data_IF_509608804526
#
_entry.id   IF_509608804526
#
_cell.length_a   1.000
_cell.length_b   1.000
_cell.length_c   1.000
_cell.angle_alpha   90.00
_cell.angle_beta   90.00
_cell.angle_gamma   90.00
#
_symmetry.space_group_name_H-M   'P 1'
#
loop_
_entity.id
_entity.type
_entity.pdbx_description
1 polymer ?
#
# COMPACT_ATOMS: atom_id res chain seq x y z
N UNK A 1 12.22 -58.20 -16.10
CA UNK A 1 13.48 -57.21 -16.54
C UNK A 1 14.61 -57.54 -15.59
N UNK A 2 15.47 -57.23 -15.72
CA UNK A 2 16.51 -57.27 -15.28
C UNK A 2 17.42 -56.07 -14.15
N UNK A 3 17.48 -56.63 -13.24
CA UNK A 3 18.41 -55.36 -12.17
C UNK A 3 18.60 -54.01 -12.83
N UNK A 4 20.05 -54.70 -14.37
CA UNK A 4 20.91 -53.27 -14.79
C UNK A 4 19.72 -52.33 -15.93
N UNK A 5 18.53 -52.74 -16.46
CA UNK A 5 16.78 -52.25 -16.95
C UNK A 5 16.68 -51.24 -15.59
N UNK A 6 16.37 -51.61 -14.70
CA UNK A 6 15.94 -50.60 -13.73
C UNK A 6 17.01 -49.65 -13.11
N UNK A 7 17.94 -49.81 -13.31
CA UNK A 7 18.83 -49.32 -12.40
C UNK A 7 19.65 -48.15 -13.57
N UNK A 8 19.37 -48.12 -15.06
CA UNK A 8 19.25 -47.84 -16.20
C UNK A 8 18.10 -46.29 -15.92
N UNK A 9 17.10 -47.21 -15.52
CA UNK A 9 15.20 -46.54 -15.80
C UNK A 9 15.61 -45.43 -14.87
N UNK A 10 15.68 -45.93 -13.87
CA UNK A 10 16.08 -44.88 -12.58
C UNK A 10 17.08 -44.18 -12.54
N UNK A 11 18.29 -44.37 -13.16
CA UNK A 11 19.10 -43.20 -13.65
C UNK A 11 18.72 -42.14 -14.59
N UNK A 12 18.24 -42.56 -15.50
CA UNK A 12 17.65 -41.56 -16.42
C UNK A 12 16.47 -41.05 -16.04
N UNK A 13 15.93 -41.79 -15.25
CA UNK A 13 14.69 -40.46 -14.22
C UNK A 13 15.31 -39.36 -13.22
N UNK A 14 16.23 -40.10 -12.72
CA UNK A 14 16.96 -38.95 -11.68
C UNK A 14 17.24 -37.96 -12.04
N UNK A 15 18.44 -38.39 -13.38
CA UNK A 15 18.65 -36.97 -14.69
C UNK A 15 17.96 -36.34 -14.91
N UNK A 16 16.94 -36.77 -15.54
CA UNK A 16 15.69 -35.82 -15.52
C UNK A 16 15.02 -35.14 -14.86
N UNK A 17 14.89 -35.64 -13.58
CA UNK A 17 14.19 -34.70 -12.26
C UNK A 17 15.22 -33.38 -12.16
N UNK A 18 16.67 -33.72 -11.94
CA UNK A 18 17.76 -32.23 -11.29
C UNK A 18 18.13 -31.82 -12.77
N UNK A 19 17.90 -31.95 -14.53
CA UNK A 19 17.60 -31.04 -15.34
C UNK A 19 16.41 -30.05 -14.92
N UNK A 20 15.20 -30.89 -14.81
CA UNK A 20 14.10 -30.20 -14.34
C UNK A 20 14.57 -29.02 -13.69
N UNK A 21 14.76 -29.12 -12.50
CA UNK A 21 15.07 -28.72 -11.37
C UNK A 21 15.78 -27.12 -11.68
N UNK A 22 17.19 -27.96 -12.19
CA UNK A 22 17.95 -27.02 -12.54
C UNK A 22 17.48 -25.88 -13.90
N UNK A 23 16.81 -26.30 -14.68
CA UNK A 23 16.14 -25.57 -15.74
C UNK A 23 14.94 -24.52 -15.20
N UNK A 24 14.16 -25.25 -13.84
CA UNK A 24 13.20 -24.05 -13.28
C UNK A 24 14.01 -23.11 -12.31
N UNK A 25 15.57 -23.63 -11.72
CA UNK A 25 16.06 -22.76 -10.90
C UNK A 25 16.91 -21.47 -11.90
N UNK A 26 16.95 -21.81 -13.01
CA UNK A 26 17.93 -21.14 -14.23
C UNK A 26 16.61 -19.93 -14.91
N UNK A 27 15.41 -20.47 -14.79
CA UNK A 27 14.35 -19.67 -14.94
C UNK A 27 14.03 -18.81 -13.88
N UNK A 28 13.84 -19.39 -12.39
CA UNK A 28 13.09 -18.04 -11.73
C UNK A 28 13.75 -17.27 -11.37
N UNK A 29 12.62 -16.15 -11.71
CA UNK A 29 13.65 -14.76 -11.28
C UNK A 29 12.92 -14.77 -9.41
N UNK A 30 14.71 -13.88 -8.83
CA UNK A 30 14.18 -13.51 -7.23
C UNK A 30 13.03 -12.95 -7.02
N UNK A 31 12.68 -13.19 -5.57
CA UNK A 31 11.64 -12.57 -5.30
C UNK A 31 11.24 -11.60 -4.85
N UNK A 32 10.22 -10.70 -4.84
CA UNK A 32 10.87 -8.95 -4.79
C UNK A 32 9.05 -8.55 -4.22
N UNK A 33 7.83 -8.49 -4.67
CA UNK A 33 6.41 -8.88 -4.68
C UNK A 33 5.70 -9.68 -3.51
N UNK A 34 5.25 -8.91 -2.20
CA UNK A 34 4.87 -9.63 -0.87
C UNK A 34 3.49 -10.30 -1.46
N UNK A 35 2.91 -10.54 -2.43
CA UNK A 35 1.87 -11.31 -3.42
C UNK A 35 2.41 -12.42 -3.94
N UNK A 36 3.43 -11.95 -4.24
CA UNK A 36 4.32 -13.40 -5.39
C UNK A 36 4.91 -14.30 -4.41
N UNK A 37 5.50 -13.54 -3.12
CA UNK A 37 6.06 -14.66 -2.20
C UNK A 37 5.12 -14.85 -1.48
N UNK A 38 3.82 -14.08 -1.01
CA UNK A 38 3.03 -15.31 -0.10
C UNK A 38 2.02 -15.85 -0.63
N UNK A 39 1.21 -16.01 -2.15
CA UNK A 39 0.90 -16.79 -2.28
C UNK A 39 2.02 -17.77 -3.31
N UNK A 40 3.44 -17.64 -3.18
CA UNK A 40 3.94 -18.26 -4.00
C UNK A 40 4.24 -18.25 -5.31
N UNK A 41 3.78 -17.01 -6.26
CA UNK A 41 3.66 -16.99 -7.63
C UNK A 41 4.64 -17.03 -8.44
N UNK A 42 5.21 -17.13 -9.32
CA UNK A 42 6.77 -16.73 -9.92
C UNK A 42 6.60 -15.31 -10.38
N UNK A 43 7.84 -14.60 -9.96
CA UNK A 43 8.41 -12.91 -10.58
C UNK A 43 8.35 -12.85 -12.18
N UNK A 44 8.79 -14.41 -12.79
CA UNK A 44 8.46 -14.54 -14.46
C UNK A 44 6.90 -14.32 -14.96
N UNK A 45 6.03 -14.33 -14.27
CA UNK A 45 4.68 -14.04 -14.63
C UNK A 45 4.03 -12.76 -13.97
N UNK A 46 4.21 -12.36 -12.77
CA UNK A 46 3.61 -11.25 -11.93
C UNK A 46 4.68 -10.42 -11.66
N UNK A 47 6.20 -10.32 -11.81
CA UNK A 47 7.07 -9.52 -11.39
C UNK A 47 6.83 -8.39 -12.80
N UNK A 48 6.70 -6.96 -12.12
CA UNK A 48 6.64 -5.71 -13.74
C UNK A 48 8.16 -5.82 -13.96
N UNK A 49 7.56 -5.21 -15.26
CA UNK A 49 8.71 -5.23 -16.58
C UNK A 49 8.79 -3.67 -16.68
N UNK A 50 7.99 -2.72 -16.23
CA UNK A 50 8.01 -1.42 -16.72
C UNK A 50 9.28 -1.04 -15.71
N UNK A 51 10.22 0.57 -15.97
CA UNK A 51 10.77 1.11 -14.93
C UNK A 51 9.78 1.56 -14.15
N UNK A 52 10.10 2.27 -12.68
CA UNK A 52 9.63 2.62 -12.06
C UNK A 52 10.82 4.08 -10.99
N UNK A 53 10.18 4.66 -11.03
CA UNK A 53 10.65 6.08 -11.19
C UNK A 53 11.35 6.24 -9.70
N UNK A 54 12.13 6.06 -8.89
CA UNK A 54 12.55 6.03 -7.65
C UNK A 54 13.49 7.60 -6.88
N UNK A 55 13.81 7.66 -5.63
CA UNK A 55 14.25 8.79 -5.19
C UNK A 55 15.86 8.03 -4.78
N UNK A 56 16.93 9.34 -5.08
CA UNK A 56 18.49 8.31 -4.63
C UNK A 56 18.29 7.93 -2.99
N UNK A 57 17.69 8.67 -2.23
CA UNK A 57 17.34 8.51 -1.04
C UNK A 57 15.60 8.93 -0.82
N UNK A 58 15.52 8.41 0.50
CA UNK A 58 14.22 9.03 1.54
C UNK A 58 14.22 10.11 2.17
N UNK A 59 13.07 10.76 1.74
CA UNK A 59 13.08 12.12 2.11
C UNK A 59 12.56 11.98 3.66
N UNK A 60 11.92 11.09 4.10
CA UNK A 60 11.39 10.86 5.43
C UNK A 60 11.97 10.45 6.34
N UNK A 61 11.38 10.25 7.45
CA UNK A 61 11.91 9.23 8.68
C UNK A 61 10.89 8.75 9.34
N UNK A 62 11.35 7.07 8.97
CA UNK A 62 9.96 5.95 9.53
C UNK A 62 10.83 5.62 10.92
N UNK A 63 10.15 6.09 11.94
CA UNK A 63 10.19 5.21 13.35
C UNK A 63 10.08 4.14 13.66
N UNK A 64 11.48 3.91 14.72
CA UNK A 64 11.55 2.58 15.30
C UNK A 64 11.43 2.97 16.37
N UNK A 65 11.67 3.82 17.33
CA UNK A 65 11.18 4.42 18.55
C UNK A 65 10.08 5.34 18.74
N UNK A 66 9.46 5.63 19.75
CA UNK A 66 8.89 6.86 19.95
C UNK A 66 9.55 8.25 20.56
N UNK A 67 11.14 7.81 21.07
CA UNK A 67 12.07 8.87 21.12
C UNK A 67 12.55 9.06 19.68
N UNK A 68 12.29 9.01 18.74
CA UNK A 68 12.47 9.17 17.52
C UNK A 68 12.09 10.99 16.97
N UNK A 69 11.04 11.11 17.71
CA UNK A 69 10.12 12.02 17.96
C UNK A 69 10.70 13.11 18.64
N UNK A 70 12.08 13.58 18.62
CA UNK A 70 12.58 14.42 19.16
C UNK A 70 12.77 16.09 18.67
N UNK A 71 12.41 16.00 17.80
CA UNK A 71 12.33 17.77 17.29
C UNK A 71 10.78 17.55 16.21
N UNK A 72 10.78 19.03 16.06
CA UNK A 72 9.91 19.75 15.18
C UNK A 72 9.19 18.85 13.94
N UNK A 73 8.19 18.19 12.88
CA UNK A 73 8.17 18.00 11.69
C UNK A 73 6.53 18.62 11.48
N UNK A 74 6.74 19.41 10.23
CA UNK A 74 5.09 19.31 9.64
C UNK A 74 4.45 18.56 9.93
N UNK A 75 4.55 17.61 9.40
CA UNK A 75 3.41 16.79 9.30
C UNK A 75 4.23 15.29 9.75
N UNK A 76 3.14 14.91 10.38
CA UNK A 76 3.47 13.23 11.25
C UNK A 76 2.03 12.36 10.88
N UNK A 77 2.76 11.45 9.74
CA UNK A 77 1.94 10.27 9.62
C UNK A 77 2.38 8.92 10.75
N UNK A 78 0.56 8.25 10.83
CA UNK A 78 0.92 6.78 11.44
C UNK A 78 0.15 6.01 10.43
N UNK A 79 0.72 5.67 9.88
CA UNK A 79 0.59 4.81 8.57
C UNK A 79 0.99 3.40 8.80
N UNK A 80 0.36 2.34 7.54
CA UNK A 80 0.54 1.19 7.52
C UNK A 80 1.94 0.66 6.88
N UNK A 81 1.89 -0.28 5.93
CA UNK A 81 2.92 -1.11 4.54
C UNK A 81 2.74 0.08 3.61
N UNK A 82 2.05 0.74 3.50
CA UNK A 82 2.26 2.03 2.17
C UNK A 82 2.30 3.13 2.68
N UNK A 83 2.78 3.45 3.95
CA UNK A 83 4.00 4.36 4.53
C UNK A 83 5.31 3.78 4.79
N UNK A 84 5.47 2.55 5.93
CA UNK A 84 6.20 2.26 6.38
C UNK A 84 7.23 1.01 5.30
N UNK A 85 6.84 0.49 4.72
CA UNK A 85 7.71 -0.57 3.79
C UNK A 85 7.89 -0.11 2.54
N UNK A 86 7.97 1.14 2.32
CA UNK A 86 8.23 1.95 1.03
C UNK A 86 10.11 1.95 1.35
N UNK A 87 10.52 2.35 2.61
CA UNK A 87 11.49 3.03 3.02
C UNK A 87 12.83 2.40 2.29
N UNK A 88 12.92 0.94 1.66
CA UNK A 88 13.59 -0.17 0.71
C UNK A 88 13.62 0.49 -0.72
N UNK A 89 12.62 0.92 -1.16
CA UNK A 89 11.96 0.97 -2.67
C UNK A 89 11.89 2.03 -3.04
N UNK A 90 12.55 3.59 -2.44
CA UNK A 90 12.96 4.58 -2.12
C UNK A 90 11.57 5.50 -3.46
N UNK A 91 10.73 5.26 -3.54
CA UNK A 91 9.47 5.54 -4.59
C UNK A 91 8.34 5.83 -3.67
N UNK A 92 8.09 5.82 -2.13
CA UNK A 92 6.94 5.62 -1.14
C UNK A 92 6.25 7.03 -1.73
N UNK A 93 5.42 7.45 -1.51
CA UNK A 93 4.29 8.42 -1.80
C UNK A 93 4.96 10.02 -0.74
N UNK A 94 5.05 9.69 0.31
CA UNK A 94 6.19 10.72 1.62
C UNK A 94 7.21 11.40 0.61
N UNK A 95 8.31 10.56 -0.21
CA UNK A 95 9.24 11.56 -0.91
C UNK A 95 8.64 12.43 -2.36
N UNK A 96 7.24 11.68 -2.87
CA UNK A 96 6.88 12.99 -3.61
C UNK A 96 5.57 14.08 -3.05
N UNK A 97 5.46 13.66 -1.92
CA UNK A 97 4.74 15.13 -0.92
C UNK A 97 5.87 15.60 -0.32
N UNK A 98 6.79 15.46 -0.02
CA UNK A 98 8.02 16.42 0.52
C UNK A 98 8.58 16.95 -0.37
N UNK A 99 8.58 16.36 -1.84
CA UNK A 99 9.65 17.13 -2.77
C UNK A 99 8.47 17.94 -3.42
N UNK A 100 7.21 18.13 -3.38
CA UNK A 100 6.27 18.40 -4.36
C UNK A 100 6.25 19.93 -2.94
N UNK A 101 6.07 19.81 -1.95
CA UNK A 101 5.59 20.77 -0.60
C UNK A 101 6.49 21.27 -0.25
N UNK A 102 7.43 20.60 0.21
CA UNK A 102 8.70 21.21 1.09
C UNK A 102 8.35 20.96 2.68
N UNK A 103 7.32 20.07 3.04
CA UNK A 103 7.24 19.88 4.03
C UNK A 103 7.97 18.74 5.06
N UNK A 104 8.32 19.01 6.36
CA UNK A 104 8.93 17.64 7.00
C UNK A 104 8.22 16.74 7.47
N UNK A 105 8.35 15.43 7.58
CA UNK A 105 7.38 14.79 7.87
C UNK A 105 8.05 13.31 8.86
N UNK A 106 7.42 12.96 9.77
CA UNK A 106 7.96 11.60 10.58
C UNK A 106 6.88 10.38 10.38
N UNK A 107 7.01 9.23 9.80
CA UNK A 107 5.93 8.26 10.04
C UNK A 107 6.50 7.32 11.06
N UNK A 108 4.98 7.36 11.63
CA UNK A 108 5.06 6.19 12.62
C UNK A 108 4.26 4.92 12.16
N UNK A 109 4.95 3.70 12.73
CA UNK A 109 3.99 2.49 12.08
C UNK A 109 2.38 2.06 12.67
N UNK A 110 1.63 1.61 12.24
CA UNK A 110 0.26 1.60 13.24
C UNK A 110 0.37 0.20 13.48
N UNK A 111 1.06 -0.67 13.22
CA UNK A 111 1.14 -1.95 13.82
C UNK A 111 2.25 -2.23 15.36
N UNK A 112 2.78 -1.19 15.39
CA UNK A 112 3.53 -0.52 16.86
C UNK A 112 2.65 0.43 17.62
N UNK A 113 2.29 1.79 17.08
CA UNK A 113 2.22 2.58 17.91
C UNK A 113 0.50 2.81 17.63
N UNK A 114 -0.31 3.26 19.15
CA UNK A 114 -1.61 3.98 18.59
C UNK A 114 -1.29 5.28 18.63
N UNK A 115 -2.34 5.95 17.90
CA UNK A 115 -2.33 7.49 17.64
C UNK A 115 -2.34 8.12 19.20
N UNK A 116 -3.08 7.61 20.23
CA UNK A 116 -2.66 8.26 21.55
C UNK A 116 -1.71 8.51 21.92
N UNK A 117 -0.96 6.93 21.44
CA UNK A 117 0.90 7.32 21.99
C UNK A 117 1.22 8.62 21.83
N UNK A 118 1.30 8.48 20.49
CA UNK A 118 1.77 9.97 19.81
C UNK A 118 1.14 11.41 20.39
N UNK A 119 -0.02 11.50 19.98
CA UNK A 119 -0.39 12.40 20.89
C UNK A 119 -0.05 12.88 21.86
N UNK A 120 0.04 11.81 23.00
CA UNK A 120 0.95 12.04 24.49
C UNK A 120 1.97 12.79 24.58
N UNK A 121 2.78 12.15 23.67
CA UNK A 121 4.01 12.75 23.58
C UNK A 121 4.94 14.18 23.94
N UNK A 122 5.57 14.74 24.44
CA UNK A 122 5.83 15.98 24.92
C UNK A 122 5.74 16.67 24.15
N UNK A 123 6.80 16.66 22.90
CA UNK A 123 6.95 16.92 21.31
C UNK A 123 5.72 17.48 20.90
N UNK A 124 4.84 16.81 20.46
CA UNK A 124 3.23 16.86 19.61
C UNK A 124 2.46 17.73 20.59
N UNK A 125 2.73 17.96 22.09
CA UNK A 125 2.34 18.60 22.93
C UNK A 125 2.73 20.25 22.92
N UNK A 126 3.70 20.49 23.21
CA UNK A 126 4.66 21.61 22.93
C UNK A 126 4.76 22.32 21.46
N UNK A 127 4.80 21.26 20.74
CA UNK A 127 5.02 21.71 18.59
C UNK A 127 4.15 21.44 17.95
N UNK A 128 3.15 21.04 18.67
CA UNK A 128 1.92 20.61 17.59
C UNK A 128 2.40 20.74 16.16
N UNK A 129 2.57 19.20 15.44
CA UNK A 129 2.01 19.29 13.95
C UNK A 129 1.20 20.43 13.07
N UNK A 130 1.57 20.63 12.04
CA UNK A 130 0.70 21.43 11.16
C UNK A 130 -0.63 20.02 10.50
N UNK A 131 -0.23 19.32 10.39
CA UNK A 131 -0.92 18.38 9.41
C UNK A 131 -0.25 16.93 10.20
N UNK A 132 -1.78 16.16 10.78
CA UNK A 132 -1.27 14.90 11.24
C UNK A 132 -2.48 13.69 9.93
N UNK A 133 -1.83 12.81 9.82
CA UNK A 133 -1.80 12.15 8.28
C UNK A 133 -2.58 11.00 8.96
N UNK A 134 -3.58 10.56 9.28
CA UNK A 134 -4.01 8.78 9.43
C UNK A 134 -3.73 8.28 8.16
N UNK A 135 -3.05 6.91 7.91
CA UNK A 135 -3.15 6.60 6.59
C UNK A 135 -3.09 4.93 7.15
N UNK A 136 -4.58 4.20 6.03
CA UNK A 136 -5.00 3.45 6.15
C UNK A 136 -5.14 2.65 4.68
N UNK A 137 -4.47 1.57 4.48
CA UNK A 137 -5.29 0.12 4.01
C UNK A 137 -6.43 0.18 4.01
N UNK A 138 -7.57 -0.09 3.14
CA UNK A 138 -8.90 -0.41 2.83
C UNK A 138 -9.18 -0.95 3.69
N UNK A 139 -8.78 -2.72 3.44
CA UNK A 139 -9.27 -3.72 3.99
C UNK A 139 -8.93 -3.71 5.53
N UNK A 140 -8.03 -2.58 6.26
CA UNK A 140 -7.87 -3.02 7.31
C UNK A 140 -8.31 -1.63 7.87
N UNK A 141 -9.49 -0.70 7.64
CA UNK A 141 -9.48 0.92 7.57
C UNK A 141 -10.59 0.75 8.53
N UNK A 142 -11.88 -0.29 8.49
CA UNK A 142 -12.97 -0.40 9.34
C UNK A 142 -12.57 -0.73 10.89
N UNK A 143 -11.52 -1.71 10.82
CA UNK A 143 -11.18 -2.04 12.13
C UNK A 143 -10.27 -1.08 13.38
N UNK A 144 -9.70 -0.28 12.25
CA UNK A 144 -8.64 0.70 12.68
C UNK A 144 -9.45 2.01 13.27
N UNK A 145 -10.43 2.26 12.66
CA UNK A 145 -11.75 3.66 13.18
C UNK A 145 -12.29 3.39 13.65
N UNK A 146 -13.11 1.76 13.37
CA UNK A 146 -14.45 1.82 14.31
C UNK A 146 -14.32 1.61 15.85
N UNK A 147 -12.94 1.31 16.64
CA UNK A 147 -12.66 1.45 18.24
C UNK A 147 -13.15 2.99 18.59
N UNK A 148 -13.02 4.00 17.27
CA UNK A 148 -13.16 6.02 17.84
C UNK A 148 -14.98 5.31 17.94
N UNK A 149 -15.66 4.68 16.89
CA UNK A 149 -17.07 5.19 16.59
C UNK A 149 -17.71 5.38 18.05
N UNK A 150 -17.20 4.38 19.15
CA UNK A 150 -17.93 4.55 20.50
C UNK A 150 -17.31 5.26 21.78
N UNK A 151 -16.56 5.98 20.80
CA UNK A 151 -15.99 7.06 22.23
C UNK A 151 -16.63 8.16 21.84
N UNK A 152 -16.75 9.44 23.36
CA UNK A 152 -16.80 10.19 23.07
C UNK A 152 -15.77 11.66 22.48
N UNK A 153 -16.10 12.25 21.73
CA UNK A 153 -14.95 13.53 20.95
C UNK A 153 -14.92 14.32 22.40
N UNK A 154 -13.62 14.65 22.09
CA UNK A 154 -12.71 16.46 23.54
C UNK A 154 -13.77 17.34 23.19
N UNK A 155 -14.10 18.21 23.89
CA UNK A 155 -14.26 19.58 23.19
C UNK A 155 -13.08 20.18 22.67
N UNK A 156 -13.51 21.02 21.40
CA UNK A 156 -12.67 21.34 20.94
C UNK A 156 -12.16 22.79 21.44
N UNK A 157 -10.31 23.03 21.21
CA UNK A 157 -10.18 24.64 21.65
C UNK A 157 -10.10 25.05 20.33
N UNK A 158 -10.40 26.23 20.35
CA UNK A 158 -10.75 27.80 19.51
C UNK A 158 -9.35 27.14 18.06
N UNK A 159 -9.53 27.20 16.77
CA UNK A 159 -8.69 27.08 16.21
C UNK A 159 -7.40 27.99 16.31
N UNK A 160 -6.51 28.14 16.17
CA UNK A 160 -5.20 28.16 16.14
C UNK A 160 -4.25 27.86 14.64
N UNK A 161 -4.71 26.97 14.46
CA UNK A 161 -4.50 26.20 13.01
C UNK A 161 -3.68 27.46 11.89
N UNK A 162 -2.67 27.21 11.16
CA UNK A 162 -2.23 28.43 10.04
C UNK A 162 -3.25 27.95 9.01
N UNK A 163 -3.67 29.62 8.15
CA UNK A 163 -4.70 29.57 7.30
C UNK A 163 -3.70 28.77 6.08
N UNK A 164 -2.90 29.71 5.91
CA UNK A 164 -1.96 28.69 5.01
C UNK A 164 -1.13 27.51 5.29
N UNK A 165 -1.21 26.09 5.19
CA UNK A 165 -0.26 25.26 5.75
C UNK A 165 1.38 25.53 5.09
N UNK A 166 0.95 25.62 3.77
CA UNK A 166 2.64 25.76 2.92
C UNK A 166 3.30 27.40 2.96
N UNK A 167 2.87 28.09 3.74
CA UNK A 167 3.19 29.30 3.85
C UNK A 167 4.96 29.12 4.13
N UNK A 168 5.52 29.84 3.06
CA UNK A 168 7.01 29.40 3.07
C UNK A 168 7.47 28.48 2.77
N UNK A 169 6.93 27.39 2.79
CA UNK A 169 7.37 25.90 1.93
C UNK A 169 7.85 26.19 0.63
N UNK A 170 8.58 25.66 0.11
CA UNK A 170 9.11 25.36 -0.99
C UNK A 170 9.20 23.79 -2.24
N UNK A 171 8.77 23.75 -3.12
CA UNK A 171 9.17 22.20 -3.46
C UNK A 171 10.97 22.38 -3.76
N UNK A 172 11.09 21.00 -3.01
CA UNK A 172 12.45 20.63 -3.15
C UNK A 172 13.14 20.16 -4.48
N UNK A 173 12.11 20.05 -5.43
CA UNK A 173 12.14 20.27 -6.88
C UNK A 173 13.76 18.67 -7.43
N UNK A 174 13.67 17.98 -5.92
CA UNK A 174 14.77 16.88 -6.27
C UNK A 174 13.68 15.56 -7.53
N UNK A 175 14.88 15.58 -8.79
CA UNK A 175 14.50 14.48 -9.39
C UNK A 175 14.21 13.25 -8.84
N UNK A 176 13.21 12.32 -9.30
CA UNK A 176 13.52 10.97 -9.62
C UNK A 176 13.87 10.70 -10.60
N UNK A 177 14.36 8.98 -10.34
CA UNK A 177 15.39 8.42 -11.59
C UNK A 177 14.37 7.26 -12.00
N UNK A 178 14.80 6.76 -13.04
CA UNK A 178 14.30 5.34 -13.61
C UNK A 178 15.20 4.04 -13.24
N UNK A 179 14.23 3.53 -12.25
CA UNK A 179 15.08 1.93 -11.82
C UNK A 179 13.79 0.65 -12.59
N UNK A 180 14.87 -0.09 -13.06
CA UNK A 180 14.22 -1.39 -13.41
C UNK A 180 14.42 -2.46 -12.59
N UNK A 181 13.27 -3.64 -12.08
CA UNK A 181 13.64 -4.70 -12.04
C UNK A 181 14.92 -5.60 -12.52
N UNK A 182 15.46 -6.12 -11.33
CA UNK A 182 16.62 -7.31 -12.08
C UNK A 182 15.92 -8.42 -12.28
N UNK A 183 16.26 -8.39 -13.53
CA UNK A 183 15.72 -9.53 -14.60
C UNK A 183 17.24 -10.83 -14.54
N UNK A 184 17.57 -11.00 -13.49
CA UNK A 184 18.98 -12.34 -13.26
C UNK A 184 17.97 -12.98 -12.75
N UNK A 185 17.51 -14.23 -13.51
CA UNK A 185 17.44 -15.67 -12.79
C UNK A 185 18.94 -16.02 -11.85
N UNK A 186 18.97 -16.34 -10.19
CA UNK A 186 19.61 -16.82 -9.68
C UNK A 186 19.66 -18.35 -9.49
N UNK A 187 19.95 -19.03 -8.91
CA UNK A 187 20.34 -20.09 -8.73
C UNK A 187 20.14 -20.31 -6.83
N UNK A 188 19.01 -20.51 -6.83
CA UNK A 188 18.58 -20.78 -5.55
C UNK A 188 17.73 -22.32 -4.70
N UNK A 189 18.46 -23.12 -4.72
CA UNK A 189 17.71 -24.31 -4.33
C UNK A 189 16.41 -24.69 -3.26
N UNK A 190 16.80 -23.49 -2.19
CA UNK A 190 15.97 -23.62 -1.23
C UNK A 190 14.30 -22.53 -2.10
N UNK A 191 14.43 -21.30 -2.54
CA UNK A 191 13.68 -20.98 -3.47
C UNK A 191 13.20 -21.76 -4.37
N UNK A 192 13.85 -22.77 -4.86
CA UNK A 192 12.99 -23.53 -6.04
C UNK A 192 12.03 -24.56 -5.88
N UNK A 193 12.43 -24.93 -4.83
CA UNK A 193 11.42 -26.08 -3.93
C UNK A 193 10.39 -25.47 -3.11
N UNK A 194 10.65 -24.55 -2.62
CA UNK A 194 9.57 -23.57 -1.82
C UNK A 194 8.41 -23.46 -3.01
N UNK A 195 8.93 -23.06 -4.12
CA UNK A 195 8.06 -22.55 -5.57
C UNK A 195 7.25 -23.93 -5.49
N UNK A 196 7.46 -25.17 -5.84
CA UNK A 196 7.36 -26.17 -5.85
C UNK A 196 6.63 -26.37 -4.92
N UNK A 197 6.94 -26.15 -3.87
CA UNK A 197 6.19 -26.20 -2.68
C UNK A 197 4.86 -25.50 -2.74
N UNK A 198 4.82 -24.40 -3.07
CA UNK A 198 3.82 -23.65 -2.94
C UNK A 198 2.41 -24.01 -4.16
N UNK A 199 3.19 -24.47 -5.34
CA UNK A 199 2.47 -24.59 -6.10
C UNK A 199 1.45 -25.93 -6.20
N UNK A 200 1.83 -27.02 -5.05
CA UNK A 200 1.43 -27.95 -4.58
C UNK A 200 0.12 -27.55 -3.73
N UNK A 201 0.23 -26.71 -2.97
CA UNK A 201 -0.16 -25.63 -1.67
C UNK A 201 -1.26 -25.21 -2.39
N UNK A 202 -1.02 -24.52 -3.46
CA UNK A 202 -2.26 -23.92 -4.18
C UNK A 202 -2.71 -24.80 -4.98
N UNK A 203 -2.42 -25.99 -5.38
CA UNK A 203 -3.52 -26.84 -6.41
C UNK A 203 -4.27 -27.87 -5.24
N UNK A 204 -4.02 -27.70 -4.08
CA UNK A 204 -4.26 -28.65 -2.70
C UNK A 204 -5.21 -27.26 -2.15
N UNK A 205 -5.59 -25.98 -2.50
CA UNK A 205 -6.55 -25.56 -1.99
C UNK A 205 -5.92 -25.40 -0.18
N UNK A 206 -4.29 -25.08 -0.09
CA UNK A 206 -3.90 -24.99 0.99
C UNK A 206 -3.11 -23.78 1.43
N UNK A 207 -3.04 -22.72 0.37
CA UNK A 207 -3.16 -21.45 0.59
C UNK A 207 -3.76 -20.61 0.30
N UNK A 208 -4.58 -19.69 1.56
CA UNK A 208 -5.90 -19.11 1.04
C UNK A 208 -4.70 -17.51 1.44
N UNK A 209 -3.88 -17.17 1.13
CA UNK A 209 -3.63 -15.89 1.36
C UNK A 209 -4.10 -14.82 0.21
N UNK A 210 -3.41 -15.70 -0.99
CA UNK A 210 -3.37 -14.78 -2.23
C UNK A 210 -4.72 -15.47 -3.10
N UNK A 211 -4.99 -14.58 -3.44
CA UNK A 211 -6.05 -14.62 -4.19
C UNK A 211 -5.83 -14.32 -5.96
N UNK A 212 -5.93 -15.07 -6.89
CA UNK A 212 -5.96 -14.61 -8.40
C UNK A 212 -7.14 -13.64 -8.83
N UNK A 213 -7.32 -12.82 -9.12
CA UNK A 213 -8.26 -12.44 -9.69
C UNK A 213 -8.32 -12.52 -11.82
N UNK A 214 -8.82 -13.24 -12.58
CA UNK A 214 -8.54 -12.76 -13.85
C UNK A 214 -9.55 -11.57 -14.19
N UNK A 215 -8.64 -10.54 -15.05
CA UNK A 215 -9.22 -9.65 -15.62
C UNK A 215 -9.83 -9.66 -16.84
N UNK A 216 -10.50 -9.08 -17.25
CA UNK A 216 -11.35 -8.25 -18.79
C UNK A 216 -10.51 -7.76 -19.38
N UNK A 217 -9.90 -7.01 -19.21
CA UNK A 217 -9.08 -5.86 -19.99
C UNK A 217 -7.43 -6.35 -19.70
N UNK A 218 -6.60 -6.45 -20.42
CA UNK A 218 -5.27 -6.63 -20.93
C UNK A 218 -4.24 -4.70 -21.04
N UNK A 219 -3.05 -5.14 -20.27
CA UNK A 219 -2.35 -4.00 -20.37
C UNK A 219 -2.21 -2.94 -19.19
N UNK A 220 -3.00 -3.47 -18.27
CA UNK A 220 -3.37 -2.60 -16.58
C UNK A 220 -1.59 -2.88 -16.25
N UNK A 221 -1.21 -4.10 -16.30
CA UNK A 221 0.15 -4.53 -15.77
C UNK A 221 1.18 -4.62 -17.01
N UNK A 222 2.82 -4.37 -16.26
CA UNK A 222 3.56 -4.77 -17.35
C UNK A 222 4.30 -5.83 -16.91
N UNK A 223 3.59 -6.52 -16.40
CA UNK A 223 4.04 -8.39 -16.50
C UNK A 223 3.95 -9.00 -17.25
N UNK A 224 4.39 -10.19 -17.53
CA UNK A 224 4.14 -11.25 -18.85
C UNK A 224 2.76 -11.74 -18.17
N UNK A 225 2.13 -12.05 -17.19
CA UNK A 225 0.87 -12.29 -17.01
C UNK A 225 0.36 -10.72 -16.77
N UNK A 226 -0.70 -10.45 -17.77
CA UNK A 226 -1.52 -9.58 -17.86
C UNK A 226 -2.69 -9.60 -17.75
N UNK A 227 -3.35 -11.08 -17.74
CA UNK A 227 -4.48 -11.34 -17.55
C UNK A 227 -5.05 -11.18 -16.10
N UNK A 228 -4.52 -11.78 -15.27
CA UNK A 228 -4.66 -11.72 -14.02
C UNK A 228 -4.42 -10.71 -12.86
N UNK A 229 -4.73 -10.75 -11.87
CA UNK A 229 -4.56 -10.04 -10.45
C UNK A 229 -4.50 -10.60 -9.08
N UNK A 230 -3.04 -10.54 -8.66
CA UNK A 230 -2.90 -11.11 -7.22
C UNK A 230 -3.38 -9.78 -6.36
N UNK A 231 -4.27 -10.45 -5.49
CA UNK A 231 -4.79 -9.55 -4.11
C UNK A 231 -4.83 -10.67 -3.01
N UNK A 232 -4.66 -9.82 -2.01
CA UNK A 232 -4.87 -10.44 -0.76
C UNK A 232 -5.94 -11.25 -0.05
N UNK A 233 -6.32 -12.40 0.19
CA UNK A 233 -7.90 -12.60 0.54
C UNK A 233 -8.43 -11.93 1.47
N UNK A 234 -8.20 -11.36 2.30
CA UNK A 234 -8.46 -10.01 3.43
C UNK A 234 -9.06 -9.13 2.59
N UNK A 235 -9.21 -8.49 1.35
CA UNK A 235 -9.78 -7.88 0.71
C UNK A 235 -11.12 -8.17 0.71
N UNK A 236 -11.38 -9.29 0.24
CA UNK A 236 -12.50 -10.00 0.01
C UNK A 236 -13.25 -10.38 1.05
N UNK A 237 -12.58 -10.13 2.42
CA UNK A 237 -13.62 -9.78 3.74
C UNK A 237 -14.35 -8.48 3.73
N UNK A 238 -14.44 -7.54 3.01
CA UNK A 238 -15.27 -6.13 2.71
C UNK A 238 -16.44 -6.59 2.29
N UNK A 239 -16.27 -7.45 1.24
CA UNK A 239 -17.85 -8.32 0.47
C UNK A 239 -18.70 -8.44 1.84
N UNK A 240 -18.29 -8.39 2.86
CA UNK A 240 -19.61 -8.45 4.00
C UNK A 240 -20.02 -7.09 5.19
N UNK A 241 -19.49 -6.45 4.16
CA UNK A 241 -19.70 -4.99 5.23
C UNK A 241 -21.39 -4.82 4.67
N UNK A 242 -21.34 -3.76 5.57
CA UNK A 242 -22.65 -3.53 5.12
C UNK A 242 -23.00 -2.07 5.82
N UNK A 243 -24.22 -0.90 5.71
CA UNK A 243 -24.88 0.24 5.94
C UNK A 243 -24.31 0.32 7.59
N UNK A 244 -24.04 -0.60 8.54
CA UNK A 244 -24.33 -0.70 10.08
C UNK A 244 -22.31 -0.23 9.76
N UNK A 245 -21.57 -1.10 9.28
CA UNK A 245 -20.29 -0.97 9.27
C UNK A 245 -19.99 0.29 8.87
N UNK A 246 -20.71 0.72 7.90
CA UNK A 246 -20.19 2.01 6.92
C UNK A 246 -20.66 2.99 7.80
N UNK A 247 -21.41 3.25 8.89
CA UNK A 247 -21.91 4.19 9.37
C UNK A 247 -20.95 4.23 10.62
N UNK A 248 -20.53 3.05 11.19
CA UNK A 248 -19.50 2.91 12.26
C UNK A 248 -18.23 3.61 11.97
N UNK A 249 -18.15 3.67 10.75
CA UNK A 249 -16.97 4.00 10.23
C UNK A 249 -16.55 5.75 9.91
N UNK A 250 -17.74 5.75 9.24
CA UNK A 250 -17.78 7.11 9.06
C UNK A 250 -17.82 8.21 10.62
N UNK A 251 -18.46 7.62 11.54
CA UNK A 251 -18.67 7.96 13.14
C UNK A 251 -17.47 8.28 13.62
N UNK A 252 -16.63 6.72 13.50
CA UNK A 252 -15.11 6.22 14.34
C UNK A 252 -14.08 7.91 13.39
N UNK A 253 -14.04 7.88 12.25
CA UNK A 253 -13.56 8.62 11.22
C UNK A 253 -13.43 9.94 12.06
N UNK A 254 -14.74 10.50 12.56
CA UNK A 254 -15.02 12.27 12.67
C UNK A 254 -14.90 12.35 14.30
N UNK A 255 -14.77 11.36 15.23
CA UNK A 255 -14.75 11.01 16.38
C UNK A 255 -12.65 11.58 16.36
N UNK A 256 -12.24 10.40 15.28
CA UNK A 256 -10.79 10.23 15.59
C UNK A 256 -10.19 11.96 15.22
N UNK A 257 -10.74 12.43 14.13
CA UNK A 257 -10.59 14.15 13.32
C UNK A 257 -10.52 14.74 14.97
N UNK A 258 -11.58 14.57 15.48
CA UNK A 258 -12.03 15.31 16.96
C UNK A 258 -10.71 15.68 18.13
N UNK A 259 -10.47 14.49 18.03
CA UNK A 259 -9.19 14.02 19.68
C UNK A 259 -7.73 14.69 18.65
N UNK A 260 -7.80 14.30 17.35
CA UNK A 260 -6.10 15.52 17.10
C UNK A 260 -6.63 16.49 17.01
N UNK A 261 -7.56 16.98 16.37
CA UNK A 261 -7.90 18.77 16.07
C UNK A 261 -7.99 19.19 17.44
N UNK A 262 -8.27 18.72 18.56
CA UNK A 262 -8.87 18.99 19.88
C UNK A 262 -7.67 20.21 20.66
N UNK A 263 -6.48 20.29 19.89
CA UNK A 263 -5.30 21.40 20.20
C UNK A 263 -5.73 22.61 19.91
N UNK A 264 -6.38 22.49 18.72
CA UNK A 264 -7.02 23.93 17.96
C UNK A 264 -5.61 23.86 16.80
N UNK A 265 -4.23 23.24 16.96
CA UNK A 265 -3.69 23.55 16.10
C UNK A 265 -2.97 22.65 14.90
N UNK A 266 -3.55 21.14 15.08
CA UNK A 266 -3.31 20.16 14.00
C UNK A 266 -4.36 20.08 13.46
N UNK A 267 -4.33 20.26 11.62
CA UNK A 267 -5.22 19.60 10.86
C UNK A 267 -5.03 18.18 10.65
N UNK A 268 -6.41 17.45 11.07
CA UNK A 268 -5.90 15.88 10.87
C UNK A 268 -6.72 15.89 9.16
N UNK A 269 -5.81 14.20 8.84
CA UNK A 269 -6.38 14.12 7.47
C UNK A 269 -6.34 12.59 7.70
N UNK A 270 -7.45 11.80 6.92
CA UNK A 270 -7.56 10.49 7.16
C UNK A 270 -7.49 10.20 5.11
N UNK A 271 -5.72 9.68 5.13
CA UNK A 271 -5.84 9.01 3.62
C UNK A 271 -6.00 7.75 3.53
N UNK A 272 -6.31 7.23 2.43
CA UNK A 272 -7.03 5.68 2.50
C UNK A 272 -6.51 5.28 1.44
N UNK A 273 -5.59 4.08 1.13
CA UNK A 273 -4.80 3.37 0.29
C UNK A 273 -6.03 2.23 -0.06
N UNK A 274 -6.72 2.72 -1.26
CA UNK A 274 -7.72 1.50 -2.20
C UNK A 274 -6.89 0.48 -2.29
N UNK A 275 -7.70 -0.98 -1.98
CA UNK A 275 -7.11 -2.13 -2.58
C UNK A 275 -7.63 -2.49 -3.85
N UNK A 276 -6.43 -3.36 -4.53
CA UNK A 276 -6.82 -3.78 -5.90
C UNK A 276 -8.22 -4.06 -5.96
N UNK A 277 -8.89 -4.69 -5.19
CA UNK A 277 -10.16 -5.33 -5.81
C UNK A 277 -11.45 -4.47 -6.02
N UNK A 278 -11.06 -3.17 -4.86
CA UNK A 278 -12.10 -2.11 -5.23
C UNK A 278 -11.64 -1.12 -6.92
N UNK A 279 -10.25 -1.05 -6.53
CA UNK A 279 -9.72 0.23 -7.58
C UNK A 279 -10.28 -0.33 -8.91
N UNK A 280 -9.87 -1.93 -9.16
CA UNK A 280 -9.63 -2.49 -10.69
C UNK A 280 -11.50 -3.16 -10.98
N UNK A 281 -11.97 -3.18 -9.63
CA UNK A 281 -13.77 -3.62 -9.81
C UNK A 281 -14.27 -2.99 -11.41
N UNK A 282 -14.01 -2.18 -12.12
CA UNK A 282 -14.32 -2.30 -13.65
C UNK A 282 -13.70 -3.19 -14.13
N UNK A 283 -12.72 -3.85 -14.67
CA UNK A 283 -12.07 -4.52 -15.13
C UNK A 283 -11.72 -5.90 -15.10
N UNK A 284 -12.26 -6.39 -13.44
CA UNK A 284 -12.60 -7.69 -12.99
C UNK A 284 -13.21 -8.62 -14.25
N UNK A 285 -13.15 -9.92 -14.68
CA UNK A 285 -13.72 -10.84 -15.66
C UNK A 285 -15.44 -11.09 -15.08
N UNK A 286 -15.42 -11.11 -13.32
CA UNK A 286 -16.29 -11.67 -12.78
C UNK A 286 -16.65 -10.16 -11.77
N UNK A 287 -17.69 -9.91 -12.04
CA UNK A 287 -17.92 -8.52 -10.74
C UNK A 287 -18.11 -9.19 -9.58
N UNK A 288 -18.42 -10.64 -8.97
CA UNK A 288 -18.91 -11.14 -7.22
C UNK A 288 -17.28 -10.90 -7.04
N UNK A 289 -16.01 -10.66 -7.36
CA UNK A 289 -14.79 -10.24 -6.79
C UNK A 289 -14.80 -9.04 -6.77
N UNK A 290 -15.21 -7.93 -7.01
CA UNK A 290 -15.44 -6.88 -6.41
C UNK A 290 -15.95 -6.18 -5.54
N UNK A 291 -15.13 -5.34 -4.79
CA UNK A 291 -15.22 -5.15 -3.39
C UNK A 291 -15.73 -3.62 -3.15
N UNK A 292 -16.56 -3.18 -1.74
CA UNK A 292 -16.66 -2.13 -1.44
C UNK A 292 -15.39 -1.08 -1.25
N UNK A 293 -15.52 0.50 -2.03
CA UNK A 293 -14.82 1.10 -1.86
C UNK A 293 -14.95 1.72 -0.88
N UNK A 294 -14.17 1.96 0.23
CA UNK A 294 -14.46 2.71 1.60
C UNK A 294 -13.73 3.97 1.54
N UNK A 295 -13.13 4.29 0.13
CA UNK A 295 -12.79 5.73 -0.17
C UNK A 295 -14.13 6.68 -0.27
N UNK A 296 -14.81 5.66 -1.24
CA UNK A 296 -16.15 6.62 -1.47
C UNK A 296 -17.27 6.32 -0.63
N UNK A 297 -17.08 5.57 0.43
CA UNK A 297 -18.16 5.35 1.68
C UNK A 297 -17.79 6.30 2.46
N UNK A 298 -17.21 6.66 2.89
CA UNK A 298 -16.27 7.66 3.73
C UNK A 298 -16.66 9.35 2.95
N UNK A 299 -16.35 9.08 2.25
CA UNK A 299 -16.46 10.94 0.80
C UNK A 299 -18.06 11.00 0.90
N UNK A 300 -18.81 10.35 1.36
CA UNK A 300 -20.28 10.72 1.53
C UNK A 300 -20.70 11.52 2.88
N UNK A 301 -19.63 11.58 3.66
CA UNK A 301 -19.77 12.60 4.57
C UNK A 301 -18.62 13.64 4.22
N UNK A 302 -19.06 14.77 3.79
CA UNK A 302 -18.09 16.31 3.07
C UNK A 302 -17.33 16.73 4.28
N UNK A 303 -17.92 16.27 5.49
CA UNK A 303 -17.01 16.88 6.48
C UNK A 303 -15.82 16.39 6.85
N UNK A 304 -15.79 15.29 6.77
CA UNK A 304 -14.12 14.34 6.63
C UNK A 304 -13.41 14.50 5.54
N UNK A 305 -11.74 14.94 6.36
CA UNK A 305 -10.73 15.08 5.23
C UNK A 305 -10.16 14.02 4.99
N UNK A 306 -10.89 13.55 3.97
CA UNK A 306 -10.56 12.18 2.98
C UNK A 306 -10.21 13.01 1.46
N UNK A 307 -9.10 12.77 0.95
CA UNK A 307 -8.84 13.08 -0.46
C UNK A 307 -9.44 11.51 -1.04
N UNK A 308 -9.86 11.74 -2.30
CA UNK A 308 -10.52 10.79 -3.45
C UNK A 308 -9.41 10.35 -4.23
N UNK A 309 -8.53 9.71 -3.98
CA UNK A 309 -8.06 8.74 -4.19
C UNK A 309 -7.87 8.05 -5.06
N UNK A 310 -9.28 7.47 -4.73
CA UNK A 310 -9.62 6.03 -5.53
C UNK A 310 -10.26 6.81 -6.86
N UNK A 311 -10.30 8.19 -7.21
CA UNK A 311 -10.99 8.56 -8.34
C UNK A 311 -9.87 9.08 -8.77
N UNK A 312 -8.43 9.52 -8.10
CA UNK A 312 -7.10 10.06 -9.08
C UNK A 312 -6.76 8.47 -9.39
N UNK A 313 -6.40 7.64 -9.16
CA UNK A 313 -6.24 6.30 -9.27
C UNK A 313 -7.34 5.54 -10.71
N UNK A 314 -8.69 5.94 -10.20
CA UNK A 314 -9.08 5.47 -11.17
C UNK A 314 -9.35 5.82 -12.89
N UNK A 315 -9.15 7.44 -12.63
CA UNK A 315 -8.71 8.26 -14.01
C UNK A 315 -7.46 7.82 -14.73
N UNK A 316 -6.57 7.40 -13.96
CA UNK A 316 -5.44 7.26 -14.53
C UNK A 316 -5.01 5.75 -15.06
N UNK A 317 -5.62 4.68 -14.12
CA UNK A 317 -5.96 3.23 -14.60
C UNK A 317 -6.72 3.55 -16.35
N UNK A 318 -7.89 4.06 -16.33
CA UNK A 318 -8.50 4.53 -17.08
C UNK A 318 -8.37 5.16 -18.74
N UNK A 319 -7.02 5.71 -18.02
CA UNK A 319 -6.06 6.67 -19.28
C UNK A 319 -5.53 5.66 -19.75
N UNK A 320 -5.35 4.31 -19.52
CA UNK A 320 -4.33 3.00 -19.96
C UNK A 320 -2.99 3.26 -19.49
N UNK A 321 -3.00 3.82 -18.12
CA UNK A 321 -1.69 3.77 -17.45
C UNK A 321 -1.30 2.51 -16.93
N UNK A 322 -0.20 1.81 -16.88
CA UNK A 322 0.43 0.45 -16.13
C UNK A 322 1.13 0.64 -15.11
N UNK A 323 0.59 -0.54 -14.23
CA UNK A 323 1.66 -0.31 -12.95
C UNK A 323 1.21 0.64 -12.07
N UNK A 324 -0.26 1.46 -11.85
CA UNK A 324 -0.24 1.97 -11.21
C UNK A 324 0.04 1.33 -9.74
N UNK A 325 -0.82 -0.19 -9.84
CA UNK A 325 -0.38 -1.19 -8.77
C UNK A 325 0.69 -2.27 -8.91
N UNK A 326 2.10 -3.07 -8.58
CA UNK A 326 2.79 -3.38 -9.36
C UNK A 326 1.34 -5.03 -9.17
N UNK A 327 1.97 -5.21 -9.80
CA UNK A 327 1.10 -7.32 -10.37
C UNK A 327 1.33 -7.81 -8.78
N UNK A 328 2.55 -8.18 -8.77
CA UNK A 328 3.02 -8.80 -7.66
C UNK A 328 3.26 -8.97 -6.40
N UNK A 329 2.42 -7.33 -6.33
CA UNK A 329 2.51 -6.78 -4.47
C UNK A 329 1.67 -6.09 -4.16
N UNK A 330 0.99 -6.00 -3.37
CA UNK A 330 -0.56 -5.26 -3.02
C UNK A 330 -0.02 -3.78 -2.87
N UNK A 331 0.73 -3.11 -2.93
CA UNK A 331 1.31 -1.87 -2.91
C UNK A 331 1.36 -1.47 -4.39
N UNK A 332 1.29 0.43 -4.25
CA UNK A 332 1.43 0.81 -5.92
C UNK A 332 3.13 0.69 -6.17
N UNK A 333 2.47 1.12 -7.95
CA UNK A 333 3.66 1.50 -8.81
C UNK A 333 4.37 2.18 -8.32
N UNK A 334 5.26 3.24 -8.19
CA UNK A 334 5.93 4.69 -8.52
C UNK A 334 4.78 5.93 -8.84
N UNK A 335 4.28 5.45 -9.76
CA UNK A 335 3.13 6.42 -10.21
C UNK A 335 2.00 6.29 -9.22
N UNK A 336 0.99 5.48 -8.61
CA UNK A 336 0.33 5.19 -7.82
C UNK A 336 0.92 5.77 -6.30
N UNK A 337 2.05 5.79 -5.98
CA UNK A 337 2.83 6.81 -4.97
C UNK A 337 2.84 8.04 -5.15
N UNK A 338 3.17 8.58 -6.21
CA UNK A 338 3.12 9.85 -6.73
C UNK A 338 1.61 10.20 -6.85
N UNK A 339 0.65 9.73 -7.39
CA UNK A 339 -0.83 10.37 -7.47
C UNK A 339 -1.41 10.70 -6.36
N UNK A 340 -1.26 9.25 -4.72
CA UNK A 340 -1.28 9.49 -3.79
C UNK A 340 -0.95 10.60 -2.98
N UNK A 341 0.38 11.36 -3.23
CA UNK A 341 0.91 12.51 -2.75
C UNK A 341 0.18 13.22 -2.88
N UNK A 342 0.16 13.48 -4.77
CA UNK A 342 -0.60 14.30 -5.53
C UNK A 342 -2.00 14.96 -4.79
N UNK A 343 -2.71 14.18 -4.44
CA UNK A 343 -3.88 13.95 -4.05
C UNK A 343 -4.20 14.09 -2.31
N UNK A 344 -2.88 14.30 -1.34
CA UNK A 344 -2.76 14.36 -0.10
C UNK A 344 -2.82 16.01 -0.49
N UNK A 345 -1.73 16.72 -1.25
CA UNK A 345 -1.19 18.06 -1.29
C UNK A 345 -2.11 19.20 -1.82
N UNK A 346 -2.99 18.06 -2.49
CA UNK A 346 -4.03 18.94 -2.97
C UNK A 346 -5.09 19.10 -2.84
N UNK A 347 -5.86 18.21 -1.86
CA UNK A 347 -6.67 18.28 -0.84
C UNK A 347 -6.61 19.42 0.55
N UNK A 348 -4.81 19.47 0.62
CA UNK A 348 -4.61 20.39 1.71
C UNK A 348 -4.30 21.80 1.39
N UNK A 349 -4.08 22.00 0.00
CA UNK A 349 -4.11 23.09 -0.70
C UNK A 349 -5.63 24.00 -0.56
N UNK A 350 -6.86 22.54 -1.22
CA UNK A 350 -7.91 23.16 -1.09
C UNK A 350 -8.96 23.85 0.08
N UNK A 351 -7.97 23.24 1.20
CA UNK A 351 -8.56 23.34 2.34
C UNK A 351 -8.32 24.73 2.55
N UNK A 352 -6.99 25.50 2.31
CA UNK A 352 -6.49 27.10 2.55
C UNK A 352 -8.08 28.03 2.23
N UNK A 353 -8.53 27.20 0.80
CA UNK A 353 -9.23 28.41 0.15
C UNK A 353 -10.76 28.86 0.61
N UNK A 354 -10.91 27.67 1.75
CA UNK A 354 -12.63 27.90 2.14
C UNK A 354 -12.16 28.62 3.62
#
# INVERSE_FOLDING_TARGET
MSLGLYSKILGIAFVGILASVWGLAAWLLPVDGDLARVGGYAENDFGPRAPQAAFDQNLFKVTTDLKDYDKYYDVVVLGDSFSVDQESRRFGWQNYFINRTGLSMIVFDTRRYWPMEIYELPIFKQHPPKVFVFESVERYLHERVAYFSGMTAPAAAPSTAPPELFAGAKPLGIKAHEQTASLKAGFDTDHVLGHLGAVVQRHLGLNNQVVEIPLAKKGLFSSPNDTDMLVYFDELKKQSLGEKDFDDLRKGAAVYQKIIEANGFTRFVLIVAPDKSSTFAPYLKNADRATANLVAELAKDPALPVPRTDQVLAEVIASGKKDVYLSNDSHWGSIGHKLFADALADHLQSSESK
#
